data_IF_023340339286
#
_entry.id   IF_023340339286
#
_cell.length_a   1.000
_cell.length_b   1.000
_cell.length_c   1.000
_cell.angle_alpha   90.00
_cell.angle_beta   90.00
_cell.angle_gamma   90.00
#
_symmetry.space_group_name_H-M   'P 1'
#
loop_
_entity.id
_entity.type
_entity.pdbx_description
1 polymer ?
#
# COMPACT_ATOMS: atom_id res chain seq x y z
N UNK A 1 -16.85 -2.36 13.19
CA UNK A 1 -15.33 -1.72 13.79
C UNK A 1 -15.41 -0.48 13.16
N UNK A 2 -15.43 0.35 13.42
CA UNK A 2 -15.08 1.98 12.76
C UNK A 2 -13.75 1.49 12.06
N UNK A 3 -13.94 2.84 10.84
CA UNK A 3 -12.88 1.87 9.64
C UNK A 3 -11.33 2.59 10.25
N UNK A 4 -11.09 3.41 11.42
CA UNK A 4 -9.76 3.55 11.88
C UNK A 4 -9.75 2.33 12.47
N UNK A 5 -10.23 1.51 13.29
CA UNK A 5 -9.64 0.48 14.40
C UNK A 5 -9.47 -0.55 12.95
N UNK A 6 -10.19 -0.59 11.63
CA UNK A 6 -9.67 -1.87 10.84
C UNK A 6 -8.37 -1.57 10.05
N UNK A 7 -8.69 0.16 9.85
CA UNK A 7 -7.06 0.62 9.43
C UNK A 7 -5.65 0.02 10.14
N UNK A 8 -6.06 0.61 11.25
CA UNK A 8 -5.07 0.18 12.63
C UNK A 8 -4.60 -1.05 12.48
N UNK A 9 -5.38 -2.19 12.52
CA UNK A 9 -5.55 -3.17 12.47
C UNK A 9 -4.97 -4.10 11.39
N UNK A 10 -5.02 -3.75 10.15
CA UNK A 10 -4.52 -3.74 8.96
C UNK A 10 -2.95 -3.63 9.02
N UNK A 11 -2.70 -2.46 9.07
CA UNK A 11 -1.45 -2.02 9.40
C UNK A 11 -0.92 -2.78 9.86
N UNK A 12 -0.99 -2.81 11.67
CA UNK A 12 -0.57 -3.26 12.50
C UNK A 12 -0.08 -4.94 11.64
N UNK A 13 -0.97 -5.44 11.01
CA UNK A 13 -1.41 -6.87 10.39
C UNK A 13 -0.19 -6.72 9.95
N UNK A 14 0.14 -6.08 9.37
CA UNK A 14 1.49 -5.68 7.84
C UNK A 14 2.55 -5.45 8.45
N UNK A 15 2.67 -4.73 10.09
CA UNK A 15 3.92 -4.72 10.60
C UNK A 15 4.12 -6.00 11.35
N UNK A 16 3.54 -6.48 11.77
CA UNK A 16 4.04 -8.30 12.47
C UNK A 16 5.13 -8.93 11.37
N UNK A 17 4.97 -8.52 9.88
CA UNK A 17 5.86 -9.27 9.06
C UNK A 17 6.82 -8.69 8.41
N UNK A 18 7.61 -7.51 9.18
CA UNK A 18 8.84 -6.42 8.55
C UNK A 18 8.50 -5.84 7.47
N UNK A 19 7.26 -5.82 7.20
CA UNK A 19 7.10 -5.29 5.61
C UNK A 19 6.88 -3.54 5.68
N UNK A 20 6.11 -3.43 7.00
CA UNK A 20 6.52 -1.65 7.47
C UNK A 20 7.24 -1.18 8.29
N UNK A 21 8.16 -0.51 8.07
CA UNK A 21 8.88 -0.19 9.78
C UNK A 21 7.72 0.47 10.73
N UNK A 22 8.47 0.28 11.64
CA UNK A 22 8.08 0.71 13.48
C UNK A 22 7.10 2.03 13.13
N UNK A 23 7.62 2.73 12.47
CA UNK A 23 7.96 4.31 12.44
C UNK A 23 6.89 4.55 11.27
N UNK A 24 6.42 3.52 10.10
CA UNK A 24 5.89 3.89 9.18
C UNK A 24 4.24 4.52 9.63
N UNK A 25 3.31 5.32 9.42
CA UNK A 25 2.43 6.15 9.13
C UNK A 25 1.50 5.82 8.14
N UNK A 26 0.43 5.54 7.93
CA UNK A 26 -0.91 5.84 7.54
C UNK A 26 -1.61 7.03 8.02
N UNK A 27 -1.05 8.31 6.93
CA UNK A 27 -1.59 9.95 6.99
C UNK A 27 -2.80 9.88 6.84
N UNK A 28 -3.35 9.12 5.62
CA UNK A 28 -4.84 9.07 5.16
C UNK A 28 -5.06 7.73 4.59
N UNK A 29 -6.39 7.31 4.42
CA UNK A 29 -6.91 6.42 3.93
C UNK A 29 -8.14 6.42 3.42
N UNK A 30 -8.47 6.12 1.94
CA UNK A 30 -10.07 6.46 2.08
C UNK A 30 -10.68 5.80 0.61
N UNK A 31 -11.70 5.51 0.75
CA UNK A 31 -12.95 4.95 -0.42
C UNK A 31 -12.77 6.20 -1.20
N UNK A 32 -12.75 6.20 -2.66
CA UNK A 32 -13.49 6.98 -3.47
C UNK A 32 -14.57 6.28 -4.33
N UNK A 33 -15.84 6.68 -4.21
CA UNK A 33 -16.78 5.93 -4.54
C UNK A 33 -17.01 6.71 -6.24
N UNK A 34 -16.65 7.87 -6.67
CA UNK A 34 -16.84 8.64 -7.92
C UNK A 34 -15.84 7.44 -8.74
N UNK A 35 -14.59 7.16 -8.61
CA UNK A 35 -13.50 6.51 -9.07
C UNK A 35 -13.47 4.97 -8.79
N UNK A 36 -14.34 4.46 -8.12
CA UNK A 36 -14.31 3.33 -7.50
C UNK A 36 -12.46 3.15 -7.33
N UNK A 37 -11.98 3.59 -6.64
CA UNK A 37 -10.71 3.41 -6.01
C UNK A 37 -10.35 3.61 -4.55
N UNK A 38 -8.99 2.99 -4.00
CA UNK A 38 -8.45 3.37 -2.75
C UNK A 38 -7.42 4.83 -2.63
N UNK A 39 -7.42 5.20 -2.13
CA UNK A 39 -6.29 6.26 -2.11
C UNK A 39 -5.30 5.96 -0.49
N UNK A 40 -4.34 5.65 -0.49
CA UNK A 40 -3.58 5.92 0.78
C UNK A 40 -2.17 6.29 0.65
N UNK A 41 -2.18 7.32 1.79
CA UNK A 41 -0.79 8.09 2.12
C UNK A 41 0.20 7.68 3.35
N UNK A 42 1.09 7.48 2.86
CA UNK A 42 1.92 7.02 4.07
C UNK A 42 2.87 8.12 4.57
N UNK A 43 3.84 8.24 5.68
CA UNK A 43 4.84 9.01 6.20
C UNK A 43 5.82 8.62 5.39
N UNK A 44 6.54 9.24 4.93
CA UNK A 44 7.79 9.26 4.16
C UNK A 44 9.05 8.13 5.07
N UNK A 45 8.86 7.82 6.12
CA UNK A 45 9.55 6.83 6.97
C UNK A 45 9.16 5.32 5.65
N UNK A 46 8.10 5.12 5.47
CA UNK A 46 7.73 3.97 4.61
C UNK A 46 8.87 3.62 3.26
N UNK A 47 9.50 4.72 2.91
CA UNK A 47 10.54 4.84 1.90
C UNK A 47 12.00 4.98 2.42
N UNK A 48 12.24 5.62 3.15
CA UNK A 48 13.47 5.66 3.93
C UNK A 48 13.97 4.75 5.18
N UNK A 49 13.57 3.93 5.52
CA UNK A 49 13.63 2.98 6.05
C UNK A 49 13.16 1.17 5.99
N UNK A 50 12.86 1.30 4.39
CA UNK A 50 13.04 0.08 3.61
C UNK A 50 13.91 0.30 3.59
N UNK A 51 14.57 -1.17 3.88
CA UNK A 51 15.98 -2.30 3.86
C UNK A 51 15.57 -2.95 2.68
N UNK A 52 14.82 -2.61 2.01
CA UNK A 52 14.45 -3.67 0.48
C UNK A 52 15.33 -3.46 -0.65
N UNK A 53 15.48 -4.36 -1.40
CA UNK A 53 15.86 -4.38 -3.00
C UNK A 53 14.51 -4.19 -4.21
N UNK A 54 15.12 -2.83 -5.01
CA UNK A 54 13.70 -3.45 -5.92
C UNK A 54 12.63 -4.49 -6.39
N UNK A 55 13.24 -5.44 -6.31
CA UNK A 55 12.35 -6.82 -6.20
C UNK A 55 11.45 -7.09 -5.15
N UNK A 56 12.15 -6.74 -3.75
CA UNK A 56 11.72 -6.99 -2.50
C UNK A 56 10.58 -5.75 -2.53
N UNK A 57 10.66 -4.74 -2.98
CA UNK A 57 10.42 -3.68 -2.76
C UNK A 57 8.99 -3.52 -3.71
N UNK A 58 9.15 -3.73 -4.89
CA UNK A 58 7.80 -4.32 -5.92
C UNK A 58 6.58 -5.44 -5.10
N UNK A 59 7.36 -6.37 -4.30
CA UNK A 59 6.64 -6.75 -3.90
C UNK A 59 5.39 -6.57 -2.77
N UNK A 60 6.42 -5.68 -1.92
CA UNK A 60 5.56 -5.04 -0.59
C UNK A 60 4.66 -3.87 -1.62
N UNK A 61 5.06 -3.46 -2.26
CA UNK A 61 3.86 -2.08 -2.95
C UNK A 61 2.97 -3.68 -3.37
N UNK A 62 3.01 -4.49 -4.25
CA UNK A 62 2.03 -5.23 -4.85
C UNK A 62 1.06 -6.10 -3.76
N UNK A 63 1.82 -6.52 -2.72
CA UNK A 63 0.92 -6.75 -1.28
C UNK A 63 0.15 -5.76 -0.84
N UNK A 64 0.66 -4.56 -0.31
CA UNK A 64 -0.44 -3.40 -0.32
C UNK A 64 -1.45 -3.13 -1.02
N UNK A 65 -1.05 -2.72 -2.35
CA UNK A 65 -2.27 -3.01 -3.40
C UNK A 65 -3.09 -3.97 -3.43
N UNK A 66 -2.54 -5.29 -3.39
CA UNK A 66 -3.76 -6.36 -3.45
C UNK A 66 -4.66 -6.57 -2.07
N UNK A 67 -4.19 -6.23 -1.31
CA UNK A 67 -4.54 -6.23 0.38
C UNK A 67 -5.97 -5.09 0.45
N UNK A 68 -5.74 -3.73 0.19
CA UNK A 68 -6.35 -2.73 0.02
C UNK A 68 -7.53 -2.99 -1.24
N UNK A 69 -7.38 -3.40 -2.49
CA UNK A 69 -7.92 -3.77 -3.55
C UNK A 69 -8.90 -5.11 -3.05
N UNK A 70 -8.22 -5.98 -2.66
CA UNK A 70 -9.52 -7.19 -1.93
C UNK A 70 -10.29 -6.62 -1.21
N UNK A 71 -9.77 -5.88 -0.17
CA UNK A 71 -10.83 -5.45 1.52
C UNK A 71 -11.66 -4.61 0.97
N UNK A 72 -11.96 -3.74 -0.47
CA UNK A 72 -12.33 -2.75 -0.78
C UNK A 72 -12.99 -2.86 -1.93
N UNK A 73 -12.77 -4.14 -3.11
CA UNK A 73 -13.30 -4.89 -4.00
C UNK A 73 -13.16 -3.79 -5.31
N UNK A 74 -12.01 -3.16 -5.38
CA UNK A 74 -11.56 -1.91 -6.35
C UNK A 74 -10.56 -2.68 -6.54
N UNK A 75 -9.90 -2.24 -8.43
CA UNK A 75 -9.15 -2.38 -9.06
C UNK A 75 -7.71 -1.72 -8.70
N UNK A 76 -7.91 -0.33 -8.49
CA UNK A 76 -6.89 0.52 -8.66
C UNK A 76 -6.87 0.81 -7.17
N UNK A 77 -5.40 1.12 -6.43
CA UNK A 77 -4.96 2.20 -5.53
C UNK A 77 -3.98 2.54 -5.86
N UNK A 78 -4.24 4.09 -5.14
CA UNK A 78 -3.63 4.88 -5.19
C UNK A 78 -2.11 5.48 -4.05
N UNK A 79 -0.73 5.04 -3.91
CA UNK A 79 -0.28 5.09 -2.94
C UNK A 79 0.58 6.44 -3.10
N UNK A 80 0.44 6.90 -2.27
CA UNK A 80 0.94 8.90 -1.71
C UNK A 80 2.62 8.67 -0.70
N UNK A 81 3.20 9.44 -0.53
CA UNK A 81 4.21 9.87 0.41
C UNK A 81 4.07 11.14 0.94
N UNK A 82 3.48 11.28 2.25
CA UNK A 82 3.51 12.73 2.99
C UNK A 82 2.66 13.97 1.96
N UNK A 83 1.69 13.11 1.07
CA UNK A 83 0.97 14.05 -0.05
C UNK A 83 1.40 13.96 -1.33
N UNK A 84 2.79 13.68 -1.59
CA UNK A 84 3.52 13.34 -3.36
C UNK A 84 3.44 12.25 -3.70
N UNK A 85 3.96 12.18 -4.77
CA UNK A 85 4.07 10.76 -5.57
C UNK A 85 4.85 9.93 -4.92
N UNK A 86 4.66 8.43 -4.84
CA UNK A 86 5.42 7.38 -4.48
C UNK A 86 6.96 8.02 -5.38
N UNK A 87 7.97 7.61 -3.98
CA UNK A 87 9.28 8.12 -4.93
C UNK A 87 10.30 7.39 -4.09
N UNK A 88 10.78 6.23 -4.06
CA UNK A 88 12.17 5.49 -3.58
C UNK A 88 13.10 5.69 -4.35
N UNK A 89 14.35 4.95 -3.52
CA UNK A 89 15.60 4.42 -4.75
C UNK A 89 15.50 3.78 -5.77
N UNK A 90 14.08 2.88 -6.02
CA UNK A 90 14.19 1.91 -7.20
C UNK A 90 12.82 2.32 -7.93
N UNK A 91 11.65 2.78 -7.40
CA UNK A 91 10.63 2.93 -8.05
C UNK A 91 10.11 3.91 -7.87
N UNK A 92 9.28 4.81 -8.81
CA UNK A 92 8.59 5.55 -8.91
C UNK A 92 7.30 5.48 -9.40
N UNK A 93 6.48 5.99 -8.63
CA UNK A 93 4.75 6.22 -9.26
C UNK A 93 4.96 6.98 -9.04
N UNK A 94 3.93 7.59 -10.85
CA UNK A 94 3.84 9.20 -10.67
C UNK A 94 2.41 9.64 -10.19
N UNK A 95 2.80 10.73 -10.47
CA UNK A 95 0.69 11.92 -9.63
C UNK A 95 -0.01 11.01 -10.29
N UNK A 96 -1.35 10.36 -9.88
CA UNK A 96 -2.55 9.80 -10.74
C UNK A 96 -1.99 8.61 -11.10
N UNK A 97 -1.01 8.18 -10.94
CA UNK A 97 -0.41 6.32 -11.76
C UNK A 97 -0.84 5.42 -10.43
N UNK A 98 -2.18 4.64 -10.78
CA UNK A 98 -2.20 3.95 -10.06
C UNK A 98 -1.90 2.47 -9.43
N UNK A 99 -1.45 2.13 -9.05
CA UNK A 99 -1.21 0.66 -8.57
C UNK A 99 -1.79 -0.69 -8.63
N UNK A 100 -2.16 -1.34 -9.35
CA UNK A 100 -3.05 -2.73 -9.82
C UNK A 100 -3.23 -3.69 -9.18
N UNK A 101 -4.02 -3.93 -8.71
CA UNK A 101 -4.35 -5.59 -8.05
C UNK A 101 -4.18 -6.60 -8.96
N UNK A 102 -3.43 -7.34 -8.43
CA UNK A 102 -2.54 -8.82 -9.25
C UNK A 102 -2.22 -9.66 -8.85
N UNK A 103 -3.15 -10.93 -8.81
CA UNK A 103 -2.62 -11.81 -8.14
C UNK A 103 -1.99 -13.54 -8.95
N UNK A 104 -1.32 -13.03 -10.47
CA UNK A 104 -1.49 -13.53 -10.91
C UNK A 104 0.22 -14.40 -10.69
N UNK A 105 0.64 -13.74 -9.66
CA UNK A 105 2.01 -14.17 -9.20
C UNK A 105 1.92 -15.04 -7.85
N UNK A 106 0.63 -15.23 -6.98
CA UNK A 106 0.46 -16.83 -6.13
C UNK A 106 0.00 -18.08 -6.88
N UNK A 107 0.73 -18.45 -6.70
CA UNK A 107 0.23 -19.94 -6.47
C UNK A 107 -0.13 -20.32 -5.54
N UNK A 108 -2.06 -20.60 -6.24
CA UNK A 108 -2.89 -21.26 -5.82
C UNK A 108 -2.52 -22.48 -5.31
N UNK A 109 -2.13 -22.77 -3.83
CA UNK A 109 -2.68 -23.78 -3.42
C UNK A 109 -3.67 -24.36 -3.13
N UNK A 110 -4.27 -25.43 -4.28
CA UNK A 110 -5.34 -26.53 -4.34
C UNK A 110 -5.68 -27.32 -3.21
#
# INVERSE_FOLDING_TARGET
DEPEHVIEKIVKGLSVHEIFSPNTKVNDLFYNEEENSVHIDLSKDFVTEMNAGAGFEGLILQSLTNTLGQYYGVQEVYITIDGGPYESGHIIIEEGEPSLVNFDNLNSEE
#
